data_IF_211492702255
#
_entry.id   IF_211492702255
#
_cell.length_a   1.000
_cell.length_b   1.000
_cell.length_c   1.000
_cell.angle_alpha   90.00
_cell.angle_beta   90.00
_cell.angle_gamma   90.00
#
_symmetry.space_group_name_H-M   'P 1'
#
loop_
_entity.id
_entity.type
_entity.pdbx_description
1 polymer ?
#
# COMPACT_ATOMS: atom_id res chain seq x y z
N UNK A 1 -7.07 36.51 -10.47
CA UNK A 1 -6.74 37.97 -10.42
C UNK A 1 -5.56 38.55 -10.42
N UNK A 2 -5.03 38.77 -11.31
CA UNK A 2 -3.34 39.21 -11.55
C UNK A 2 -2.80 40.21 -10.34
N UNK A 3 -1.98 39.85 -9.40
CA UNK A 3 -2.26 40.51 -8.62
C UNK A 3 -0.69 40.89 -8.44
N UNK A 4 0.35 40.79 -9.63
CA UNK A 4 1.55 41.34 -9.24
C UNK A 4 2.05 42.20 -8.38
N UNK A 5 3.50 42.15 -7.22
CA UNK A 5 3.42 42.98 -6.49
C UNK A 5 4.40 43.88 -7.62
N UNK A 6 4.49 45.30 -7.32
CA UNK A 6 5.05 46.41 -8.09
C UNK A 6 6.57 46.39 -7.34
N UNK A 7 7.57 46.00 -8.37
CA UNK A 7 8.94 45.96 -7.47
C UNK A 7 9.88 47.28 -7.92
N UNK A 8 8.77 47.93 -8.18
CA UNK A 8 9.09 49.69 -8.82
C UNK A 8 10.32 49.52 -10.21
N UNK A 9 10.01 50.61 -11.28
CA UNK A 9 10.11 50.75 -12.54
C UNK A 9 9.68 50.15 -13.65
N UNK A 10 8.44 50.13 -13.60
CA UNK A 10 7.03 49.79 -14.33
C UNK A 10 7.33 48.43 -15.32
N UNK A 11 7.79 47.00 -14.23
CA UNK A 11 8.79 45.85 -14.76
C UNK A 11 7.57 44.90 -13.43
N UNK A 12 6.37 44.35 -14.01
CA UNK A 12 5.20 43.62 -13.74
C UNK A 12 6.13 42.05 -14.06
N UNK A 13 6.46 41.49 -12.89
CA UNK A 13 6.72 39.43 -13.23
C UNK A 13 5.36 39.14 -13.16
N UNK A 14 4.76 39.20 -14.20
CA UNK A 14 3.29 38.21 -13.77
C UNK A 14 3.84 36.78 -13.20
N UNK A 15 3.38 36.93 -12.05
CA UNK A 15 3.47 35.29 -10.84
C UNK A 15 2.36 35.26 -11.18
N UNK A 16 2.22 33.61 -11.81
CA UNK A 16 0.80 32.92 -11.40
C UNK A 16 0.29 32.37 -10.31
N UNK A 17 -0.50 32.43 -9.41
CA UNK A 17 -0.78 32.10 -8.86
C UNK A 17 -2.06 30.96 -8.70
N UNK A 18 -1.80 29.53 -8.59
CA UNK A 18 -2.48 28.56 -8.60
C UNK A 18 -2.47 28.03 -7.37
N UNK A 19 -4.42 27.68 -6.92
CA UNK A 19 -4.44 26.96 -5.89
C UNK A 19 -5.04 25.75 -6.09
N UNK A 20 -4.19 24.05 -5.66
CA UNK A 20 -4.56 22.99 -6.16
C UNK A 20 -5.20 22.64 -4.94
N UNK A 21 -6.35 21.78 -5.14
CA UNK A 21 -7.26 21.51 -4.00
C UNK A 21 -7.58 19.52 -4.11
N UNK A 22 -7.79 19.11 -3.20
CA UNK A 22 -8.40 17.60 -3.41
C UNK A 22 -9.00 17.26 -2.38
N UNK A 23 -10.11 16.62 -2.64
CA UNK A 23 -10.84 15.54 -1.78
C UNK A 23 -10.80 14.13 -2.10
N UNK A 24 -10.40 13.22 -0.92
CA UNK A 24 -10.43 11.85 -0.94
C UNK A 24 -10.84 11.20 0.16
N UNK A 25 -10.85 9.72 -0.17
CA UNK A 25 -11.72 9.27 0.76
C UNK A 25 -10.87 8.06 0.77
N UNK A 26 -10.07 7.20 1.99
CA UNK A 26 -9.33 5.86 1.75
C UNK A 26 -10.23 4.95 2.41
N UNK A 27 -11.16 4.11 1.80
CA UNK A 27 -11.49 2.78 2.01
C UNK A 27 -10.64 1.64 2.39
N UNK A 28 -11.13 0.80 3.35
CA UNK A 28 -10.83 -0.82 3.53
C UNK A 28 -11.71 -1.48 3.94
N UNK A 29 -11.65 -2.58 3.85
CA UNK A 29 -12.49 -3.85 4.30
C UNK A 29 -11.99 -4.03 5.89
N UNK A 30 -12.72 -3.95 6.60
CA UNK A 30 -12.55 -4.38 7.86
C UNK A 30 -12.40 -5.79 7.78
N UNK A 31 -11.24 -6.64 8.40
CA UNK A 31 -11.28 -8.30 8.23
C UNK A 31 -11.82 -8.80 9.00
N UNK A 32 -12.14 -8.13 10.27
CA UNK A 32 -12.89 -8.61 11.79
C UNK A 32 -14.49 -8.52 11.70
N UNK A 33 -15.23 -7.62 10.91
CA UNK A 33 -16.33 -7.81 10.46
C UNK A 33 -17.04 -7.98 8.89
N UNK A 34 -15.71 -7.94 8.42
CA UNK A 34 -16.48 -7.92 6.70
C UNK A 34 -17.04 -7.10 6.02
N UNK A 35 -16.89 -5.34 6.74
CA UNK A 35 -17.43 -4.57 6.05
C UNK A 35 -16.44 -3.63 5.67
N UNK A 36 -17.15 -2.68 4.48
CA UNK A 36 -15.98 -1.66 3.95
C UNK A 36 -16.32 -0.01 4.87
N UNK A 37 -15.00 0.07 5.95
CA UNK A 37 -14.70 0.80 6.40
C UNK A 37 -14.10 2.46 5.96
N UNK A 38 -14.87 3.34 5.95
CA UNK A 38 -13.84 4.32 6.13
C UNK A 38 -12.65 4.49 6.98
N UNK A 39 -11.37 4.54 6.37
CA UNK A 39 -9.93 4.92 7.07
C UNK A 39 -9.71 6.02 7.75
N UNK A 40 -10.00 6.74 6.74
CA UNK A 40 -9.93 8.62 6.34
C UNK A 40 -10.53 9.46 5.39
N UNK A 41 -11.38 10.23 5.25
CA UNK A 41 -11.42 11.77 4.95
C UNK A 41 -11.27 12.39 4.98
N UNK A 42 -11.06 13.69 3.62
CA UNK A 42 -10.29 15.31 4.00
C UNK A 42 -10.33 15.47 2.73
N UNK A 43 -9.79 16.77 2.88
CA UNK A 43 -9.81 17.98 1.65
C UNK A 43 -8.60 18.51 2.09
N UNK A 44 -7.49 18.90 1.19
CA UNK A 44 -6.27 20.03 1.41
C UNK A 44 -6.09 20.66 0.02
N UNK A 45 -5.53 21.32 0.35
CA UNK A 45 -5.17 22.69 -0.61
C UNK A 45 -3.57 22.62 -0.54
N UNK A 46 -2.69 23.61 -1.74
CA UNK A 46 -1.72 23.76 -1.49
C UNK A 46 -1.52 25.07 -3.06
N UNK A 47 -0.79 25.84 -2.73
CA UNK A 47 -0.51 26.95 -3.61
C UNK A 47 0.94 26.69 -4.28
N UNK A 48 0.96 27.15 -5.20
CA UNK A 48 1.79 27.22 -6.49
C UNK A 48 1.95 28.07 -7.04
N UNK A 49 3.27 28.68 -7.10
CA UNK A 49 3.93 30.23 -7.72
C UNK A 49 4.77 30.32 -8.82
N UNK A 50 4.42 30.56 -9.57
CA UNK A 50 5.49 30.55 -11.11
C UNK A 50 5.58 31.37 -12.07
N UNK A 51 6.30 31.77 -12.82
CA UNK A 51 6.06 32.52 -13.87
C UNK A 51 5.36 32.00 -15.03
N UNK A 52 4.83 30.80 -14.88
CA UNK A 52 3.60 30.19 -15.81
C UNK A 52 2.57 29.46 -15.18
N UNK A 53 1.83 29.43 -15.92
CA UNK A 53 0.45 28.39 -14.73
C UNK A 53 0.52 27.48 -14.73
N UNK A 54 0.88 26.53 -15.83
CA UNK A 54 1.39 25.28 -15.80
C UNK A 54 2.55 24.74 -14.35
N UNK A 55 4.06 25.76 -14.50
CA UNK A 55 4.40 25.32 -13.27
C UNK A 55 4.17 26.19 -12.12
N UNK A 56 3.05 26.89 -12.05
CA UNK A 56 2.63 27.21 -10.70
C UNK A 56 1.59 25.96 -10.25
N UNK A 57 0.76 25.59 -11.40
CA UNK A 57 -0.10 24.04 -11.03
C UNK A 57 0.95 23.03 -10.11
N UNK A 58 2.54 22.94 -11.14
CA UNK A 58 3.03 21.50 -10.92
C UNK A 58 3.49 21.91 -9.54
N UNK A 59 3.97 22.95 -9.53
CA UNK A 59 4.18 23.53 -7.76
C UNK A 59 4.00 23.36 -6.23
N UNK A 60 2.34 23.59 -7.29
CA UNK A 60 1.06 23.25 -6.19
C UNK A 60 0.84 21.83 -6.11
N UNK A 61 0.66 21.46 -7.13
CA UNK A 61 0.74 19.68 -7.00
C UNK A 61 1.87 18.86 -6.05
N UNK A 62 2.82 19.50 -6.33
CA UNK A 62 4.20 19.33 -5.45
C UNK A 62 3.96 19.26 -3.96
N UNK A 63 3.50 20.48 -3.54
CA UNK A 63 3.41 21.01 -2.73
C UNK A 63 2.46 20.13 -1.64
N UNK A 64 0.81 19.93 -2.26
CA UNK A 64 -0.01 19.34 -1.62
C UNK A 64 0.28 18.15 -1.71
N UNK A 65 1.19 16.99 -2.81
CA UNK A 65 1.80 15.92 -2.24
C UNK A 65 2.73 15.68 -1.17
N UNK A 66 3.93 16.68 -0.75
CA UNK A 66 4.59 16.23 -0.21
C UNK A 66 3.65 16.48 1.28
N UNK A 67 2.77 17.23 1.38
CA UNK A 67 1.64 17.54 2.27
C UNK A 67 0.83 16.22 2.90
N UNK A 68 0.20 15.49 1.62
CA UNK A 68 -0.85 14.61 1.89
C UNK A 68 -0.11 13.63 2.28
N UNK A 69 0.88 12.95 1.47
CA UNK A 69 1.75 11.44 1.49
C UNK A 69 1.99 11.28 2.80
N UNK A 70 2.78 11.76 3.56
CA UNK A 70 2.97 11.41 5.08
C UNK A 70 1.19 11.31 5.75
N UNK A 71 0.18 11.42 6.07
CA UNK A 71 -1.42 11.62 6.39
C UNK A 71 -1.68 10.43 5.74
N UNK A 72 -1.43 10.37 4.63
CA UNK A 72 -2.27 8.84 4.02
C UNK A 72 -1.66 7.60 4.40
N UNK A 73 -0.07 7.60 4.11
CA UNK A 73 0.99 6.61 4.87
C UNK A 73 0.57 6.32 6.34
N UNK A 74 0.58 7.15 7.12
CA UNK A 74 0.52 7.00 8.40
C UNK A 74 -0.83 6.28 8.72
N UNK A 75 -2.26 6.75 8.25
CA UNK A 75 -3.08 5.99 7.83
C UNK A 75 -3.16 4.26 7.37
N UNK A 76 -2.69 4.45 6.69
CA UNK A 76 -2.89 2.93 6.23
C UNK A 76 -1.51 2.13 6.85
N UNK A 77 -0.53 2.69 7.30
CA UNK A 77 0.37 1.68 8.45
C UNK A 77 -0.39 1.59 9.43
N UNK A 78 -1.06 2.44 10.13
CA UNK A 78 -2.28 2.27 11.20
C UNK A 78 -3.10 1.18 10.89
N UNK A 79 -3.58 1.22 10.16
CA UNK A 79 -4.52 0.43 9.56
C UNK A 79 -3.80 -1.42 9.37
N UNK A 80 -2.92 -1.34 8.89
CA UNK A 80 -2.17 -2.20 8.69
C UNK A 80 -1.60 -3.12 9.80
N UNK A 81 -1.36 -2.62 10.99
CA UNK A 81 -0.77 -2.82 12.04
C UNK A 81 -1.72 -3.18 13.10
N UNK A 82 -2.77 -2.80 13.04
CA UNK A 82 -4.17 -3.11 13.73
C UNK A 82 -4.86 -4.44 13.51
N UNK A 83 -4.82 -4.74 11.97
CA UNK A 83 -5.20 -5.73 11.21
C UNK A 83 -4.33 -6.59 10.51
N UNK A 84 -3.01 -7.26 11.10
CA UNK A 84 -2.40 -7.95 10.38
C UNK A 84 -2.80 -9.75 11.74
N UNK A 85 -3.56 -10.37 10.42
CA UNK A 85 -3.78 -11.68 10.83
C UNK A 85 -2.37 -12.45 10.63
N UNK A 86 -2.51 -13.21 11.64
CA UNK A 86 -1.23 -14.66 11.73
C UNK A 86 -1.93 -15.78 10.56
N UNK A 87 -1.67 -16.09 9.49
CA UNK A 87 -1.79 -17.04 8.45
C UNK A 87 -1.00 -17.99 8.93
N UNK A 88 -1.27 -19.20 9.08
CA UNK A 88 -0.66 -20.51 8.86
C UNK A 88 -0.19 -21.21 7.84
N UNK A 89 1.13 -21.09 6.86
CA UNK A 89 0.91 -21.52 5.71
C UNK A 89 2.21 -23.22 5.68
N UNK A 90 0.99 -24.30 5.56
CA UNK A 90 1.77 -25.87 5.50
C UNK A 90 1.80 -25.86 3.66
N UNK A 91 3.33 -26.44 3.50
CA UNK A 91 3.86 -26.60 2.18
C UNK A 91 3.88 -28.19 2.10
N UNK A 92 3.44 -28.70 1.65
CA UNK A 92 3.60 -30.34 1.65
C UNK A 92 4.41 -30.71 0.22
N UNK A 93 5.75 -31.65 0.46
CA UNK A 93 6.75 -31.93 -1.16
C UNK A 93 7.66 -31.52 -0.41
N UNK A 94 8.32 -30.33 0.94
CA UNK A 94 9.14 -30.06 1.07
C UNK A 94 10.58 -30.65 1.68
N UNK A 95 11.47 -31.31 0.97
CA UNK A 95 12.45 -32.05 1.62
C UNK A 95 13.71 -31.62 2.02
N UNK A 96 14.40 -30.26 1.62
CA UNK A 96 15.47 -29.88 0.85
C UNK A 96 15.25 -28.37 1.94
N UNK A 97 16.94 -27.89 2.80
CA UNK A 97 16.26 -26.32 3.07
C UNK A 97 16.48 -25.53 1.50
N UNK A 98 16.60 -25.41 0.51
CA UNK A 98 17.01 -24.36 -0.60
C UNK A 98 15.78 -24.54 -0.75
N UNK A 99 14.83 -25.15 -0.97
CA UNK A 99 13.48 -25.32 -1.38
C UNK A 99 12.63 -24.28 -0.21
N UNK A 100 13.04 -25.28 0.73
CA UNK A 100 12.52 -24.21 1.89
C UNK A 100 12.64 -22.06 2.23
N UNK A 101 13.82 -21.82 1.57
CA UNK A 101 14.03 -20.82 1.53
C UNK A 101 13.79 -20.16 0.78
N UNK A 102 13.52 -21.00 -0.54
CA UNK A 102 12.47 -20.87 -1.73
C UNK A 102 11.68 -19.83 -1.70
N UNK A 103 10.79 -20.33 -1.09
CA UNK A 103 9.04 -20.56 -0.35
C UNK A 103 9.49 -19.47 0.28
N UNK A 104 10.05 -19.15 1.39
CA UNK A 104 10.17 -17.99 2.19
C UNK A 104 10.47 -17.16 1.32
N UNK A 105 11.24 -16.81 0.34
CA UNK A 105 11.86 -15.32 -0.24
C UNK A 105 10.02 -15.30 -1.20
N UNK A 106 9.77 -16.37 -2.11
CA UNK A 106 8.19 -16.09 -2.76
C UNK A 106 7.20 -15.65 -1.58
N UNK A 107 6.89 -15.91 -0.49
CA UNK A 107 6.13 -15.47 0.78
C UNK A 107 6.41 -14.33 1.15
N UNK A 108 7.75 -14.05 1.17
CA UNK A 108 8.08 -12.30 1.27
C UNK A 108 7.52 -11.30 0.21
N UNK A 109 7.44 -11.68 -1.16
CA UNK A 109 7.40 -11.05 -2.15
C UNK A 109 6.29 -10.83 -2.31
N UNK A 110 5.40 -11.53 -1.82
CA UNK A 110 3.53 -11.46 -2.10
C UNK A 110 3.18 -10.31 -1.35
N UNK A 111 2.77 -9.18 -2.09
CA UNK A 111 1.85 -8.02 -1.52
C UNK A 111 0.86 -7.92 -0.58
N UNK A 112 1.47 -7.10 0.72
CA UNK A 112 0.24 -7.47 1.90
C UNK A 112 1.52 -8.29 2.71
N UNK A 113 2.17 -9.14 2.35
CA UNK A 113 2.59 -9.70 3.44
C UNK A 113 3.90 -8.97 4.35
N UNK A 114 3.44 -8.53 5.95
CA UNK A 114 4.19 -8.17 6.75
C UNK A 114 5.28 -8.70 7.43
N UNK A 115 4.95 -10.00 7.49
CA UNK A 115 6.31 -10.65 8.21
C UNK A 115 5.84 -12.44 7.60
N UNK A 116 7.31 -13.16 7.48
CA UNK A 116 6.91 -14.82 7.09
C UNK A 116 8.24 -15.43 8.44
N UNK A 117 7.61 -16.08 9.36
CA UNK A 117 8.25 -16.68 10.32
C UNK A 117 8.06 -18.40 9.92
N UNK A 118 9.60 -18.72 9.96
CA UNK A 118 9.48 -19.97 9.50
C UNK A 118 9.44 -21.15 11.30
N UNK A 119 8.30 -21.64 10.89
CA UNK A 119 8.63 -22.71 12.33
C UNK A 119 9.32 -23.99 12.22
N UNK A 120 9.24 -24.69 11.01
CA UNK A 120 9.96 -25.82 10.58
C UNK A 120 10.11 -25.62 9.18
N UNK A 121 10.41 -26.81 8.75
CA UNK A 121 10.40 -26.98 6.90
C UNK A 121 9.30 -27.36 6.46
N UNK A 122 8.86 -26.48 5.74
CA UNK A 122 7.30 -26.57 4.98
C UNK A 122 6.66 -25.93 5.50
N UNK A 123 6.73 -24.97 7.03
CA UNK A 123 6.13 -24.76 7.60
C UNK A 123 6.39 -23.38 8.23
N UNK A 124 5.35 -22.40 7.72
CA UNK A 124 5.36 -21.29 7.86
C UNK A 124 4.48 -20.11 8.33
N UNK A 125 4.48 -19.43 9.27
CA UNK A 125 3.26 -18.06 9.92
C UNK A 125 3.49 -17.16 9.10
N UNK A 126 2.35 -16.47 8.72
CA UNK A 126 2.77 -14.97 7.66
C UNK A 126 1.85 -14.09 8.39
N UNK A 127 2.12 -13.25 8.52
CA UNK A 127 1.18 -11.77 8.96
C UNK A 127 1.07 -11.11 7.53
N UNK A 128 -0.44 -11.70 7.37
CA UNK A 128 -1.18 -10.76 6.23
C UNK A 128 -2.72 -9.76 7.24
N UNK A 129 -2.61 -8.25 6.61
CA UNK A 129 -3.56 -7.81 7.11
C UNK A 129 -4.73 -7.40 6.41
N UNK A 130 -5.07 -8.36 4.98
CA UNK A 130 -6.36 -8.55 4.20
C UNK A 130 -6.71 -9.71 4.57
N UNK A 131 -7.86 -10.23 3.24
CA UNK A 131 -8.19 -11.22 3.29
C UNK A 131 -7.50 -12.22 3.00
N UNK A 132 -7.16 -13.31 4.05
CA UNK A 132 -6.26 -14.63 3.35
C UNK A 132 -6.56 -15.24 2.14
N UNK A 133 -7.88 -15.18 1.35
CA UNK A 133 -8.27 -15.46 0.11
C UNK A 133 -7.38 -15.04 -0.70
N UNK A 134 -7.03 -13.65 -0.58
CA UNK A 134 -6.36 -12.86 -1.34
C UNK A 134 -4.68 -13.40 -1.65
N UNK A 135 -4.25 -13.83 -0.37
CA UNK A 135 -3.23 -14.55 -0.07
C UNK A 135 -3.31 -15.80 -0.96
N UNK A 136 -4.40 -16.81 -0.84
CA UNK A 136 -4.52 -17.85 -1.57
C UNK A 136 -4.60 -17.48 -2.99
N UNK A 137 -5.01 -16.56 -3.27
CA UNK A 137 -4.79 -16.34 -4.86
C UNK A 137 -3.79 -15.73 -5.52
N UNK A 138 -2.85 -15.20 -4.45
CA UNK A 138 -1.70 -14.69 -5.07
C UNK A 138 -0.54 -15.87 -4.84
N UNK A 139 -0.53 -16.73 -3.57
CA UNK A 139 0.00 -17.92 -4.32
C UNK A 139 -0.69 -18.78 -5.62
N UNK A 140 -1.50 -19.12 -5.57
CA UNK A 140 -2.00 -19.64 -7.01
C UNK A 140 -1.27 -19.20 -8.02
N UNK A 141 -1.07 -17.96 -8.23
CA UNK A 141 -1.19 -16.75 -9.23
C UNK A 141 1.06 -17.39 -10.09
N UNK A 142 1.69 -17.71 -8.70
CA UNK A 142 3.28 -17.55 -9.03
C UNK A 142 2.84 -19.09 -9.37
N UNK A 143 1.95 -19.82 -9.59
CA UNK A 143 2.25 -21.09 -10.26
C UNK A 143 2.67 -22.34 -9.56
N UNK A 144 3.89 -22.03 -8.54
CA UNK A 144 4.81 -22.86 -8.03
C UNK A 144 3.97 -23.66 -6.63
N UNK A 145 2.64 -23.38 -6.64
CA UNK A 145 2.00 -23.97 -5.48
C UNK A 145 0.44 -24.19 -5.94
N UNK A 146 -0.04 -25.18 -5.27
CA UNK A 146 -1.57 -26.10 -5.85
C UNK A 146 -1.66 -25.97 -3.91
N UNK A 147 -2.88 -24.90 -4.33
CA UNK A 147 -3.62 -24.71 -2.90
C UNK A 147 -4.48 -26.12 -2.53
N UNK A 148 -4.29 -27.14 -1.51
CA UNK A 148 -4.87 -28.08 -1.36
C UNK A 148 -6.08 -28.12 0.08
N UNK A 149 -5.59 -27.04 0.81
CA UNK A 149 -6.86 -26.66 1.75
C UNK A 149 -7.19 -25.73 2.08
N UNK A 150 -7.82 -24.68 2.46
CA UNK A 150 -7.95 -23.29 2.63
C UNK A 150 -9.24 -22.83 3.86
N UNK A 151 -8.47 -22.35 5.06
CA UNK A 151 -9.36 -21.52 5.84
C UNK A 151 -8.93 -20.27 5.85
N UNK A 152 -9.37 -19.24 6.54
CA UNK A 152 -9.74 -17.65 7.12
C UNK A 152 -7.97 -17.82 7.82
N UNK A 153 -7.36 -18.57 8.60
CA UNK A 153 -6.48 -18.57 9.31
C UNK A 153 -5.04 -19.55 9.34
N UNK A 154 -6.00 -20.46 7.99
CA UNK A 154 -4.55 -21.65 7.70
C UNK A 154 -4.35 -21.92 5.87
N UNK A 155 -3.48 -22.30 5.48
CA UNK A 155 -3.60 -22.76 3.90
C UNK A 155 -2.56 -23.91 3.69
N UNK A 156 -2.69 -24.93 3.02
CA UNK A 156 -2.26 -26.28 2.45
C UNK A 156 -2.07 -26.05 1.24
N UNK A 157 -0.75 -26.09 1.05
CA UNK A 157 -0.48 -26.23 -0.30
C UNK A 157 0.59 -27.49 -0.45
N UNK A 158 0.72 -27.56 -2.15
CA UNK A 158 1.20 -28.68 -2.22
C UNK A 158 2.45 -27.78 -3.23
N UNK A 159 3.95 -28.30 -3.22
CA UNK A 159 4.98 -27.57 -3.92
C UNK A 159 4.95 -28.18 -5.32
N UNK A 160 5.19 -28.07 -6.05
CA UNK A 160 4.85 -28.00 -7.60
C UNK A 160 6.68 -27.59 -8.09
N UNK A 161 7.43 -28.71 -8.28
CA UNK A 161 8.78 -28.81 -8.68
C UNK A 161 8.48 -28.34 -10.27
#
# INVERSE_FOLDING_TARGET
TKKGEDIGYGLSMPFNNVTVRITYRIVARNSKTGNTEILTAGSDQARGIAGSVEDAAAGGMESLAAKLSPVILDKIASFVKGSVKKVAIRVNGVTDLDTNQEIKGMLQQIVWVTEVEEKRMGEFTVGYPENSIYLANSLRQKGRFKIVDFTPYALTLEWKK
#
